data_IF_285574724939
#
_entry.id   IF_285574724939
#
_cell.length_a   1.000
_cell.length_b   1.000
_cell.length_c   1.000
_cell.angle_alpha   90.00
_cell.angle_beta   90.00
_cell.angle_gamma   90.00
#
_symmetry.space_group_name_H-M   'P 1'
#
loop_
_entity.id
_entity.type
_entity.pdbx_description
1 polymer ?
#
# COMPACT_ATOMS: atom_id res chain seq x y z
N UNK A 1 58.26 -50.68 -37.24
CA UNK A 1 58.18 -49.90 -36.15
C UNK A 1 56.43 -49.16 -36.87
N UNK A 2 55.22 -49.70 -36.53
CA UNK A 2 54.11 -48.90 -37.40
C UNK A 2 53.33 -48.32 -35.99
N UNK A 3 53.12 -46.81 -36.84
CA UNK A 3 52.68 -45.44 -35.70
C UNK A 3 51.35 -45.68 -36.00
N UNK A 4 51.04 -45.98 -34.60
CA UNK A 4 49.50 -45.47 -34.76
C UNK A 4 49.33 -44.23 -34.47
N UNK A 5 47.96 -43.35 -35.42
CA UNK A 5 47.44 -41.85 -34.92
C UNK A 5 46.53 -42.29 -34.49
N UNK A 6 45.97 -41.50 -33.08
CA UNK A 6 45.09 -41.44 -31.83
C UNK A 6 44.17 -40.15 -32.55
N UNK A 7 43.29 -40.40 -33.00
CA UNK A 7 42.33 -39.77 -33.57
C UNK A 7 41.33 -39.17 -32.16
N UNK A 8 41.82 -37.63 -31.88
CA UNK A 8 41.01 -37.16 -30.60
C UNK A 8 39.70 -36.86 -30.89
N UNK A 9 38.36 -37.59 -31.18
CA UNK A 9 36.83 -36.86 -31.44
C UNK A 9 36.47 -36.01 -30.06
N UNK A 10 36.49 -34.54 -30.61
CA UNK A 10 36.10 -33.64 -29.84
C UNK A 10 34.49 -33.22 -29.77
N UNK A 11 33.71 -34.11 -28.46
CA UNK A 11 32.46 -33.71 -28.84
C UNK A 11 32.06 -32.52 -28.77
N UNK A 12 31.74 -31.74 -29.41
CA UNK A 12 31.41 -29.99 -28.80
C UNK A 12 29.62 -29.97 -29.09
N UNK A 13 29.34 -30.21 -27.87
CA UNK A 13 28.13 -30.13 -26.86
C UNK A 13 27.62 -29.10 -27.09
N UNK A 14 26.67 -28.65 -28.26
CA UNK A 14 26.05 -26.82 -28.06
C UNK A 14 24.73 -27.71 -27.60
N UNK A 15 24.90 -26.96 -26.30
CA UNK A 15 23.60 -26.47 -25.65
C UNK A 15 22.90 -25.35 -26.34
N UNK A 16 21.67 -26.19 -26.83
CA UNK A 16 20.66 -24.93 -27.69
C UNK A 16 19.75 -24.65 -26.30
N UNK A 17 20.31 -23.43 -26.12
CA UNK A 17 19.20 -22.28 -24.92
C UNK A 17 18.02 -22.18 -25.69
N UNK A 18 17.02 -23.20 -25.75
CA UNK A 18 15.73 -22.76 -25.98
C UNK A 18 15.22 -21.21 -25.10
N UNK A 19 14.94 -20.26 -25.76
CA UNK A 19 14.52 -19.07 -25.36
C UNK A 19 13.20 -19.08 -24.63
N UNK A 20 13.40 -18.90 -23.33
CA UNK A 20 11.83 -19.00 -22.66
C UNK A 20 10.69 -18.82 -23.11
N UNK A 21 9.99 -18.84 -23.73
CA UNK A 21 8.64 -18.51 -24.71
C UNK A 21 8.21 -17.06 -23.83
N UNK A 22 8.43 -15.93 -24.11
CA UNK A 22 8.16 -14.72 -23.33
C UNK A 22 6.78 -14.85 -23.40
N UNK A 23 5.94 -14.65 -22.15
CA UNK A 23 4.45 -14.78 -22.30
C UNK A 23 4.31 -12.81 -23.01
N UNK A 24 3.58 -12.84 -23.89
CA UNK A 24 3.74 -11.96 -24.98
C UNK A 24 3.03 -10.30 -23.76
N UNK A 25 4.44 -9.46 -23.82
CA UNK A 25 3.62 -8.45 -22.88
C UNK A 25 2.79 -8.10 -23.95
N UNK A 26 1.21 -8.44 -23.32
CA UNK A 26 -0.20 -7.69 -23.86
C UNK A 26 0.61 -5.89 -24.42
N UNK A 27 0.23 -5.57 -24.85
CA UNK A 27 0.73 -4.04 -24.91
C UNK A 27 -0.36 -3.07 -24.28
N UNK A 28 -0.12 -2.88 -23.22
CA UNK A 28 -0.81 -2.01 -22.18
C UNK A 28 -0.49 -0.67 -23.12
N UNK A 29 -1.24 0.32 -23.26
CA UNK A 29 -1.28 1.22 -23.91
C UNK A 29 -0.89 2.37 -22.80
N UNK A 30 -1.16 1.94 -21.49
CA UNK A 30 -0.71 3.01 -19.83
C UNK A 30 -0.56 2.07 -18.79
N UNK A 31 -0.59 2.32 -17.99
CA UNK A 31 -0.28 2.33 -16.75
C UNK A 31 -1.55 1.87 -15.85
N UNK A 32 -1.92 1.30 -15.54
CA UNK A 32 -3.24 0.89 -14.32
C UNK A 32 -2.94 1.27 -12.65
N UNK A 33 -3.55 1.53 -11.89
CA UNK A 33 -3.52 1.44 -10.49
C UNK A 33 -4.59 1.68 -9.91
N UNK A 34 -5.02 -0.06 -8.95
CA UNK A 34 -5.43 -0.38 -8.34
C UNK A 34 -5.04 0.23 -6.28
N UNK A 35 -5.95 0.85 -6.18
CA UNK A 35 -5.60 1.14 -4.24
C UNK A 35 -6.38 0.13 -3.72
N UNK A 36 -5.86 -0.84 -2.55
CA UNK A 36 -6.61 -1.71 -1.96
C UNK A 36 -6.49 -1.14 -0.32
N UNK A 37 -7.80 -0.90 -0.01
CA UNK A 37 -7.77 -0.44 1.66
C UNK A 37 -7.97 -1.65 2.38
N UNK A 38 -7.14 -2.07 3.62
CA UNK A 38 -7.08 -2.82 4.37
C UNK A 38 -7.25 -1.94 5.86
N UNK A 39 -7.56 -2.80 7.38
CA UNK A 39 -7.05 -2.41 8.47
C UNK A 39 -7.08 -3.22 9.50
N UNK A 40 -7.37 -4.20 10.09
CA UNK A 40 -7.11 -5.04 10.88
C UNK A 40 -6.81 -5.96 10.66
N UNK A 41 -6.23 -7.12 10.77
CA UNK A 41 -5.88 -8.48 10.55
C UNK A 41 -6.12 -9.72 12.19
N UNK A 42 -7.20 -10.36 12.02
CA UNK A 42 -7.33 -10.89 12.79
C UNK A 42 -8.13 -12.28 12.69
N UNK A 43 -8.42 -13.44 13.07
CA UNK A 43 -8.71 -14.22 12.96
C UNK A 43 -9.69 -14.73 14.44
N UNK A 44 -10.17 -13.85 15.53
CA UNK A 44 -10.52 -13.28 16.57
C UNK A 44 -12.04 -13.86 15.82
N UNK A 45 -12.82 -14.79 16.84
CA UNK A 45 -14.40 -14.72 16.15
C UNK A 45 -15.16 -13.60 16.72
N UNK A 46 -14.70 -13.14 17.84
CA UNK A 46 -15.57 -11.66 18.24
C UNK A 46 -15.17 -10.55 17.22
N UNK A 47 -14.01 -10.98 16.13
CA UNK A 47 -14.24 -9.65 15.46
C UNK A 47 -14.88 -10.04 13.76
N UNK A 48 -14.71 -11.28 13.92
CA UNK A 48 -16.33 -12.10 12.28
C UNK A 48 -17.18 -11.01 11.64
N UNK A 49 -17.74 -10.25 12.45
CA UNK A 49 -18.60 -9.04 11.81
C UNK A 49 -18.31 -7.71 11.96
N UNK A 50 -16.78 -7.59 11.97
CA UNK A 50 -16.42 -6.33 11.57
C UNK A 50 -15.66 -6.08 10.14
N UNK A 51 -16.05 -5.12 9.55
CA UNK A 51 -16.22 -4.95 8.43
C UNK A 51 -14.91 -4.44 7.62
N UNK A 52 -14.29 -4.18 9.02
CA UNK A 52 -12.78 -3.77 8.34
C UNK A 52 -12.09 -4.30 8.93
N UNK A 53 -11.80 -5.74 9.25
CA UNK A 53 -10.93 -6.81 9.80
C UNK A 53 -11.22 -8.11 8.96
N UNK A 54 -10.24 -8.64 8.20
CA UNK A 54 -9.83 -9.22 7.33
C UNK A 54 -9.06 -11.27 7.99
N UNK A 55 -8.96 -12.13 8.09
CA UNK A 55 -8.10 -13.14 8.75
C UNK A 55 -6.71 -12.89 7.92
N UNK A 56 -5.89 -13.12 8.40
CA UNK A 56 -4.17 -13.34 7.74
C UNK A 56 -4.40 -13.96 7.10
N UNK A 57 -5.19 -15.02 6.79
CA UNK A 57 -4.91 -16.27 5.48
C UNK A 57 -5.64 -15.57 4.46
N UNK A 58 -6.53 -14.84 4.62
CA UNK A 58 -7.17 -14.25 3.28
C UNK A 58 -5.71 -12.82 2.83
N UNK A 59 -5.60 -12.31 3.82
CA UNK A 59 -4.43 -10.97 3.00
C UNK A 59 -3.54 -11.77 2.74
N UNK A 60 -2.91 -13.04 2.75
CA UNK A 60 -1.91 -13.87 2.07
C UNK A 60 -2.24 -14.53 0.76
N UNK A 61 -3.86 -15.01 1.05
CA UNK A 61 -4.03 -15.66 -0.54
C UNK A 61 -4.42 -14.40 -1.28
N UNK A 62 -4.59 -13.02 -0.96
CA UNK A 62 -5.21 -12.13 -1.78
C UNK A 62 -3.59 -11.50 -2.62
N UNK A 63 -2.65 -11.32 -1.43
CA UNK A 63 -1.44 -11.01 -1.77
C UNK A 63 -0.83 -11.89 -2.97
N UNK A 64 -0.88 -13.12 -2.72
CA UNK A 64 -0.50 -14.09 -3.57
C UNK A 64 -1.65 -13.98 -5.00
N UNK A 65 -2.88 -14.19 -4.95
CA UNK A 65 -3.66 -13.45 -6.01
C UNK A 65 -2.97 -12.51 -6.76
N UNK A 66 -2.40 -11.58 -6.24
CA UNK A 66 -1.76 -9.98 -7.07
C UNK A 66 -0.87 -10.60 -7.67
N UNK A 67 0.44 -11.18 -6.77
CA UNK A 67 1.52 -11.70 -7.35
C UNK A 67 1.18 -12.33 -8.46
N UNK A 68 0.38 -13.46 -8.73
CA UNK A 68 -0.07 -14.75 -10.18
C UNK A 68 -0.43 -13.92 -10.91
N UNK A 69 -1.00 -13.27 -10.53
CA UNK A 69 -1.84 -12.39 -11.80
C UNK A 69 -0.94 -11.42 -12.34
N UNK A 70 0.05 -10.93 -11.77
CA UNK A 70 1.14 -9.75 -12.53
C UNK A 70 1.23 -8.73 -12.55
N UNK A 71 0.51 -8.40 -10.99
CA UNK A 71 0.31 -7.09 -10.62
C UNK A 71 1.74 -6.65 -10.08
N UNK A 72 2.41 -5.31 -10.26
CA UNK A 72 3.16 -4.42 -9.81
C UNK A 72 2.86 -4.21 -8.66
N UNK A 73 3.53 -4.64 -7.30
CA UNK A 73 3.67 -3.56 -5.79
C UNK A 73 4.11 -2.38 -6.21
N UNK A 74 3.58 -0.79 -5.95
CA UNK A 74 3.71 0.19 -5.62
C UNK A 74 3.64 0.87 -4.44
N UNK A 75 4.19 1.92 -3.88
CA UNK A 75 3.82 2.21 -2.52
C UNK A 75 3.16 3.31 -2.90
N UNK A 76 2.06 4.37 -1.99
CA UNK A 76 1.52 4.70 -1.73
C UNK A 76 1.86 6.19 -2.54
N UNK A 77 3.13 6.38 -1.85
CA UNK A 77 3.99 7.91 -2.61
C UNK A 77 3.70 7.86 -4.21
N UNK A 78 4.14 6.46 -5.09
CA UNK A 78 4.19 6.57 -6.52
C UNK A 78 2.83 6.44 -7.17
N UNK A 79 1.95 6.74 -6.70
CA UNK A 79 0.74 6.46 -7.29
C UNK A 79 0.46 7.81 -8.39
N UNK A 80 0.63 8.60 -8.12
CA UNK A 80 1.03 10.07 -9.08
C UNK A 80 1.70 9.64 -10.27
N UNK A 81 2.99 9.06 -9.54
CA UNK A 81 3.89 8.47 -10.66
C UNK A 81 3.29 7.42 -11.50
N UNK A 82 2.69 6.65 -11.50
CA UNK A 82 1.95 5.64 -11.77
C UNK A 82 0.94 6.23 -13.07
N UNK A 83 0.29 7.24 -12.36
CA UNK A 83 -0.74 7.48 -13.11
C UNK A 83 -0.16 8.71 -14.26
N UNK A 84 1.00 9.18 -14.11
CA UNK A 84 1.71 10.08 -15.11
C UNK A 84 2.17 9.03 -16.20
N UNK A 85 2.39 7.89 -15.66
CA UNK A 85 3.14 7.20 -16.55
C UNK A 85 4.43 7.82 -16.60
N UNK A 86 5.01 7.83 -15.60
CA UNK A 86 6.76 7.66 -15.17
C UNK A 86 7.27 6.75 -14.73
N UNK A 87 6.54 5.41 -14.55
CA UNK A 87 6.88 4.21 -14.11
C UNK A 87 7.09 3.40 -15.28
N UNK A 88 7.38 2.35 -15.48
CA UNK A 88 6.79 1.31 -16.49
C UNK A 88 6.06 1.21 -16.52
N UNK A 89 5.26 0.10 -17.91
CA UNK A 89 3.91 0.19 -18.16
C UNK A 89 3.89 -0.76 -17.61
N UNK A 90 2.92 -0.68 -16.67
CA UNK A 90 2.21 -1.79 -15.73
C UNK A 90 0.88 -2.34 -15.05
N UNK A 91 0.24 -3.28 -14.77
CA UNK A 91 -0.73 -3.37 -14.00
C UNK A 91 -0.19 -2.73 -12.07
N UNK A 92 -0.79 -1.66 -11.79
CA UNK A 92 0.32 -1.15 -10.14
C UNK A 92 -1.01 -1.57 -9.22
N UNK A 93 -0.83 -2.37 -8.44
CA UNK A 93 -1.61 -2.04 -6.96
C UNK A 93 -0.86 -1.47 -5.68
N UNK A 94 -1.25 -0.51 -4.75
CA UNK A 94 -1.15 0.02 -3.94
C UNK A 94 -1.73 -0.89 -2.82
N UNK A 95 -1.49 -1.59 -2.19
CA UNK A 95 -1.83 -1.59 -1.03
C UNK A 95 -1.64 -1.32 0.53
N UNK A 96 -2.65 -0.92 0.65
CA UNK A 96 -2.58 0.12 1.94
C UNK A 96 -3.32 -0.28 2.80
N UNK A 97 -3.20 0.21 4.67
CA UNK A 97 -3.42 -0.24 5.54
C UNK A 97 -3.61 1.06 6.68
N UNK A 98 -4.96 1.09 7.12
CA UNK A 98 -5.59 2.23 7.62
C UNK A 98 -4.86 2.11 9.79
N UNK A 99 -5.16 3.01 9.92
CA UNK A 99 -5.53 3.11 11.84
C UNK A 99 -3.84 2.61 12.57
N UNK A 100 -3.31 1.79 12.18
CA UNK A 100 -1.87 1.56 12.26
C UNK A 100 -2.12 0.38 13.84
N UNK A 101 -2.85 -0.97 13.62
CA UNK A 101 -2.97 -2.00 14.08
C UNK A 101 -1.57 -3.04 14.65
N UNK A 102 -1.62 -3.20 15.77
CA UNK A 102 -0.40 -4.50 15.70
C UNK A 102 -0.50 -5.50 14.63
N UNK A 103 -1.29 -5.80 14.14
CA UNK A 103 -1.66 -6.87 12.98
C UNK A 103 -0.95 -6.61 11.88
N UNK A 104 -0.58 -5.03 11.91
CA UNK A 104 0.49 -5.05 10.99
C UNK A 104 1.99 -5.55 10.62
N UNK A 105 2.24 -5.40 12.03
CA UNK A 105 3.34 -5.94 12.12
C UNK A 105 3.54 -7.41 12.17
N UNK A 106 2.55 -8.41 12.78
CA UNK A 106 2.76 -9.53 13.21
C UNK A 106 2.53 -10.50 12.36
N UNK A 107 1.11 -9.48 11.35
CA UNK A 107 0.64 -10.63 10.34
C UNK A 107 1.04 -9.91 9.05
N UNK A 108 0.64 -8.97 8.67
CA UNK A 108 1.22 -8.19 6.89
C UNK A 108 2.79 -7.98 6.97
N UNK A 109 3.28 -7.75 8.31
CA UNK A 109 4.99 -7.45 7.51
C UNK A 109 5.37 -8.83 6.55
N UNK A 110 5.16 -10.41 7.67
CA UNK A 110 5.96 -11.51 7.16
C UNK A 110 5.67 -12.19 5.74
N UNK A 111 4.23 -11.56 5.53
CA UNK A 111 3.05 -11.81 4.11
C UNK A 111 3.68 -10.69 3.07
N UNK A 112 4.23 -9.73 3.03
CA UNK A 112 4.87 -8.86 1.98
C UNK A 112 5.97 -9.27 2.13
N UNK A 113 6.76 -9.76 2.90
CA UNK A 113 8.10 -10.10 2.81
C UNK A 113 8.15 -11.30 1.84
N UNK A 114 7.79 -12.23 2.33
CA UNK A 114 7.74 -13.75 1.69
C UNK A 114 7.18 -13.70 0.02
N UNK A 115 6.21 -12.42 -0.37
CA UNK A 115 5.82 -12.17 -1.32
C UNK A 115 6.47 -11.26 -2.43
N UNK A 116 7.77 -10.59 -1.57
CA UNK A 116 8.20 -9.90 -2.26
C UNK A 116 6.86 -8.30 -2.57
N UNK A 117 6.32 -8.14 -2.30
CA UNK A 117 4.72 -7.34 -2.02
C UNK A 117 5.66 -6.20 -1.33
N UNK A 118 4.63 -4.65 -1.95
CA UNK A 118 4.84 -3.57 -1.00
C UNK A 118 3.44 -2.78 -0.30
N UNK A 119 3.70 -2.61 0.84
CA UNK A 119 2.25 -1.85 1.70
C UNK A 119 2.82 -0.68 2.12
N UNK A 120 1.52 0.65 2.09
CA UNK A 120 2.05 1.66 2.71
C UNK A 120 0.68 1.84 4.15
N UNK A 121 1.26 1.79 5.33
CA UNK A 121 0.66 1.69 6.53
C UNK A 121 0.70 3.24 6.89
N UNK A 122 -1.23 3.93 6.86
CA UNK A 122 -1.12 5.04 7.39
C UNK A 122 -1.55 4.75 9.02
N UNK A 123 -0.60 5.45 9.57
CA UNK A 123 -0.37 5.86 11.25
C UNK A 123 -1.35 6.94 11.72
N UNK A 124 -2.56 6.28 12.41
CA UNK A 124 -2.60 7.48 13.86
C UNK A 124 -1.76 7.27 15.20
N UNK A 125 -0.92 8.74 15.27
CA UNK A 125 0.24 8.78 16.13
C UNK A 125 -0.31 8.67 17.78
N UNK A 126 -1.64 8.83 17.87
CA UNK A 126 -2.26 9.29 19.20
C UNK A 126 -2.62 8.08 19.64
N UNK A 127 -2.29 6.83 18.44
CA UNK A 127 -3.07 5.95 18.88
C UNK A 127 -1.56 4.63 19.05
N UNK A 128 -0.23 4.94 19.08
CA UNK A 128 0.92 4.37 19.18
C UNK A 128 0.56 3.83 20.45
N UNK A 129 1.11 2.55 20.89
CA UNK A 129 1.44 1.90 22.20
C UNK A 129 0.26 1.67 23.22
N UNK A 130 -0.73 1.66 22.66
CA UNK A 130 -2.78 1.77 22.81
C UNK A 130 -2.96 0.70 22.87
N UNK A 131 -4.03 -0.05 23.24
CA UNK A 131 -4.47 -1.31 23.29
C UNK A 131 -4.55 -1.75 21.60
N UNK A 132 -4.39 -2.70 20.53
CA UNK A 132 -4.59 -3.24 19.91
C UNK A 132 -3.33 -2.62 18.51
N UNK A 133 -3.31 -1.57 19.32
CA UNK A 133 -2.16 -0.51 18.07
C UNK A 133 -0.57 -0.19 18.19
N UNK A 134 -0.27 -0.69 17.50
CA UNK A 134 1.62 -0.55 17.04
C UNK A 134 2.21 0.06 17.72
N UNK A 135 3.13 -0.64 18.35
CA UNK A 135 4.40 0.14 19.50
C UNK A 135 5.47 0.81 18.41
N UNK A 136 6.09 1.70 18.82
CA UNK A 136 7.04 2.78 18.46
C UNK A 136 8.33 1.91 17.64
N UNK A 137 8.90 0.62 18.57
CA UNK A 137 9.61 -0.38 18.27
C UNK A 137 9.30 -0.90 17.21
N UNK A 138 7.97 -1.47 16.54
CA UNK A 138 7.61 -1.78 15.84
C UNK A 138 7.08 -0.93 14.42
N UNK A 139 6.86 0.03 14.81
CA UNK A 139 6.64 1.23 13.52
C UNK A 139 8.51 1.33 13.10
N UNK A 140 9.42 1.56 13.52
CA UNK A 140 10.56 1.82 13.53
C UNK A 140 11.15 0.32 12.58
N UNK A 141 10.74 -0.60 12.97
CA UNK A 141 11.26 -2.34 12.31
C UNK A 141 10.33 -2.23 10.86
N UNK A 142 8.75 -1.86 10.67
CA UNK A 142 8.18 -2.09 9.72
C UNK A 142 9.33 -0.72 8.48
N UNK A 143 9.10 0.10 9.10
CA UNK A 143 9.66 1.44 8.16
C UNK A 143 10.71 1.13 7.79
N UNK A 144 11.86 0.20 8.37
CA UNK A 144 13.45 -0.26 8.02
C UNK A 144 13.23 -2.04 7.00
N UNK A 145 12.11 -2.33 6.83
CA UNK A 145 12.09 -3.45 6.16
C UNK A 145 12.49 -3.69 4.53
N UNK A 146 12.08 -2.13 4.25
CA UNK A 146 11.95 -1.92 2.74
C UNK A 146 10.32 -2.10 2.24
N UNK A 147 10.18 -3.14 2.83
CA UNK A 147 8.41 -3.95 1.71
C UNK A 147 7.22 -2.65 2.54
N UNK A 148 7.57 -1.48 3.63
CA UNK A 148 6.68 -0.61 4.11
C UNK A 148 6.96 0.75 3.68
N UNK A 149 6.39 1.77 3.82
CA UNK A 149 6.21 2.90 3.52
C UNK A 149 5.21 3.10 4.96
N UNK A 150 5.78 4.24 5.71
CA UNK A 150 4.73 4.67 6.52
C UNK A 150 4.52 6.47 6.32
N UNK A 151 2.56 6.60 5.98
CA UNK A 151 1.96 7.32 5.85
C UNK A 151 1.55 7.89 7.25
N UNK A 152 0.96 9.45 7.04
CA UNK A 152 -0.07 9.84 8.41
C UNK A 152 -1.62 9.69 8.02
N UNK A 153 -2.10 9.40 9.21
CA UNK A 153 -4.17 8.97 9.31
C UNK A 153 -4.27 10.00 10.48
N UNK A 154 -3.69 11.04 10.50
CA UNK A 154 -4.12 12.34 11.53
C UNK A 154 -3.31 11.86 12.60
N UNK A 155 -3.17 13.36 13.58
CA UNK A 155 -2.92 12.59 15.09
C UNK A 155 -4.37 12.81 15.91
N UNK A 156 -4.76 13.53 15.88
CA UNK A 156 -6.53 13.28 16.95
C UNK A 156 -7.93 13.38 16.21
N UNK A 157 -7.94 13.61 14.31
CA UNK A 157 -8.70 13.89 13.63
C UNK A 157 -9.92 12.09 13.63
N UNK A 158 -8.70 11.53 14.00
CA UNK A 158 -9.57 9.84 13.80
C UNK A 158 -10.07 10.03 15.24
N UNK A 159 -9.99 10.56 16.68
CA UNK A 159 -10.31 10.17 17.81
C UNK A 159 -12.04 10.82 17.60
N UNK A 160 -12.38 11.90 16.39
CA UNK A 160 -13.91 12.02 16.09
C UNK A 160 -14.50 11.19 15.70
N UNK A 161 -16.06 11.43 16.13
CA UNK A 161 -16.86 10.59 14.97
C UNK A 161 -16.68 11.76 13.94
N UNK A 162 -17.58 10.89 13.14
CA UNK A 162 -17.39 11.15 11.13
C UNK A 162 -18.15 12.49 11.58
N UNK A 163 -19.45 12.65 12.12
CA UNK A 163 -19.73 13.63 12.06
C UNK A 163 -19.21 15.17 12.15
N UNK A 164 -18.12 14.79 13.35
CA UNK A 164 -17.48 15.97 14.38
C UNK A 164 -16.31 16.08 13.10
N UNK A 165 -15.91 15.21 12.45
CA UNK A 165 -14.43 15.21 11.27
C UNK A 165 -15.58 15.89 10.22
N UNK A 166 -16.68 16.11 9.81
CA UNK A 166 -16.99 16.45 8.57
C UNK A 166 -17.57 17.63 9.22
N UNK A 167 -17.53 18.25 10.36
CA UNK A 167 -17.72 19.42 10.40
C UNK A 167 -16.81 20.76 10.72
N UNK A 168 -15.62 19.88 11.61
CA UNK A 168 -14.24 20.53 11.47
C UNK A 168 -13.60 20.81 9.59
N UNK A 169 -14.09 19.92 8.73
CA UNK A 169 -13.70 20.17 7.39
C UNK A 169 -14.32 21.18 6.59
N UNK A 170 -16.19 21.33 7.30
CA UNK A 170 -16.88 22.10 7.03
C UNK A 170 -16.50 23.50 7.14
N UNK A 171 -15.96 23.93 8.39
CA UNK A 171 -15.81 24.89 8.70
C UNK A 171 -14.77 25.50 7.83
N UNK A 172 -13.99 25.07 6.83
CA UNK A 172 -12.65 26.04 6.19
C UNK A 172 -11.89 25.96 7.25
N UNK A 173 -11.61 25.61 8.26
CA UNK A 173 -10.11 25.97 8.70
C UNK A 173 -8.96 24.44 8.63
N UNK A 174 -8.67 25.36 7.49
CA UNK A 174 -7.81 24.11 6.70
C UNK A 174 -6.51 24.23 7.47
N UNK A 175 -6.13 25.19 8.70
CA UNK A 175 -4.56 25.39 9.18
C UNK A 175 -4.83 24.47 10.25
N UNK A 176 -6.66 24.02 11.11
CA UNK A 176 -6.02 23.08 11.88
C UNK A 176 -5.94 21.97 11.12
N UNK A 177 -6.80 21.43 10.03
CA UNK A 177 -6.56 20.59 9.41
C UNK A 177 -5.18 20.00 8.86
N UNK A 178 -4.57 20.76 8.68
CA UNK A 178 -2.93 20.60 7.95
C UNK A 178 -2.09 20.91 9.08
N UNK A 179 -2.44 21.19 10.41
CA UNK A 179 -1.37 21.26 11.52
C UNK A 179 -1.80 19.44 12.49
N UNK A 180 -2.96 19.28 12.28
CA UNK A 180 -2.93 17.51 12.87
C UNK A 180 -2.17 16.73 12.19
N UNK A 181 -2.41 17.41 10.30
CA UNK A 181 -1.85 15.80 9.63
C UNK A 181 -0.32 16.24 9.66
N UNK A 182 0.25 17.39 10.10
CA UNK A 182 1.79 18.05 10.36
C UNK A 182 2.22 17.47 11.53
N UNK A 183 1.72 17.70 12.36
CA UNK A 183 2.15 16.79 14.11
C UNK A 183 1.98 15.34 13.78
N UNK A 184 1.08 14.83 13.42
CA UNK A 184 1.29 13.37 12.94
C UNK A 184 2.18 13.09 12.12
N UNK A 185 3.03 13.89 10.72
CA UNK A 185 3.91 13.41 10.15
C UNK A 185 5.58 13.56 10.68
N UNK A 186 5.40 14.65 11.71
CA UNK A 186 6.12 14.97 12.47
C UNK A 186 6.82 13.78 13.71
N UNK A 187 5.77 13.64 14.58
CA UNK A 187 5.78 12.46 15.00
C UNK A 187 6.66 10.89 14.89
N UNK A 188 6.10 10.65 13.23
CA UNK A 188 6.76 9.28 12.38
C UNK A 188 7.48 9.68 11.93
N UNK A 189 8.19 10.71 11.97
CA UNK A 189 9.25 10.66 11.16
C UNK A 189 10.32 10.90 12.28
N UNK A 190 10.21 11.52 13.51
CA UNK A 190 10.89 11.13 14.76
C UNK A 190 11.36 9.86 15.17
N UNK A 191 10.21 9.23 14.83
CA UNK A 191 10.30 7.65 15.02
C UNK A 191 11.24 6.91 13.82
N UNK A 192 10.79 6.79 12.66
CA UNK A 192 11.30 5.87 11.78
C UNK A 192 12.38 6.57 11.16
N UNK A 193 12.76 7.98 11.40
CA UNK A 193 14.12 8.82 10.51
C UNK A 193 13.62 9.27 8.75
N UNK A 194 12.37 8.84 8.69
CA UNK A 194 12.00 8.79 7.13
C UNK A 194 10.83 9.76 6.57
N UNK A 195 11.13 10.50 5.80
CA UNK A 195 10.22 11.60 5.32
C UNK A 195 8.65 11.19 4.90
N UNK A 196 7.46 11.36 5.50
CA UNK A 196 5.97 11.38 5.38
C UNK A 196 5.64 11.80 4.14
N UNK A 197 5.31 11.39 3.40
CA UNK A 197 4.98 11.99 2.29
C UNK A 197 3.53 11.50 1.63
N UNK A 198 2.87 10.70 2.66
CA UNK A 198 1.37 9.87 1.96
C UNK A 198 0.54 10.42 3.08
N UNK A 199 -0.84 10.39 3.05
CA UNK A 199 -1.83 10.65 3.89
C UNK A 199 -2.80 9.83 3.70
N UNK A 200 -3.70 9.06 4.44
CA UNK A 200 -5.39 8.87 4.18
C UNK A 200 -6.28 10.08 4.83
N UNK A 201 -7.54 10.33 4.49
CA UNK A 201 -8.28 11.02 5.28
C UNK A 201 -9.01 10.29 6.56
N UNK A 202 -9.48 10.49 7.28
CA UNK A 202 -9.99 9.79 8.23
C UNK A 202 -11.62 10.01 7.65
N UNK A 203 -12.11 8.56 7.75
CA UNK A 203 -13.34 8.21 7.25
C UNK A 203 -13.93 8.64 5.82
N UNK A 204 -12.63 9.20 5.17
CA UNK A 204 -12.45 9.31 3.50
C UNK A 204 -12.83 10.86 3.63
N UNK A 205 -13.17 11.26 4.49
CA UNK A 205 -13.86 12.81 4.58
C UNK A 205 -12.49 13.96 3.91
N UNK A 206 -12.95 14.64 3.05
CA UNK A 206 -12.00 15.87 2.77
C UNK A 206 -12.65 16.72 2.19
N UNK A 207 -12.19 18.00 2.06
CA UNK A 207 -12.17 18.99 0.79
C UNK A 207 -11.40 18.92 -0.01
N UNK A 208 -11.81 20.17 -0.93
CA UNK A 208 -10.69 20.59 -1.96
C UNK A 208 -9.84 21.68 -1.73
N UNK A 209 -9.83 22.16 -0.73
CA UNK A 209 -9.01 23.17 0.12
C UNK A 209 -8.36 23.06 0.86
N UNK A 210 -8.62 21.43 2.40
CA UNK A 210 -8.09 20.89 2.68
C UNK A 210 -6.84 19.92 2.06
N UNK A 211 -7.44 19.71 0.36
CA UNK A 211 -6.36 18.93 0.38
C UNK A 211 -5.23 19.68 -0.41
N UNK A 212 -5.74 20.91 -1.04
CA UNK A 212 -5.05 21.68 -1.41
C UNK A 212 -3.62 22.35 -0.24
N UNK A 213 -4.37 22.53 0.58
CA UNK A 213 -3.53 23.30 1.97
C UNK A 213 -2.24 21.54 2.46
N UNK A 214 -2.49 20.20 2.60
CA UNK A 214 -2.21 19.16 2.85
C UNK A 214 -0.97 19.07 1.88
N UNK A 215 -1.12 19.12 0.61
CA UNK A 215 0.23 18.98 -0.64
C UNK A 215 0.99 20.31 -0.33
N UNK A 216 0.43 21.44 -0.33
CA UNK A 216 0.98 22.45 0.02
C UNK A 216 2.45 22.27 1.23
N UNK A 217 1.52 21.60 2.23
CA UNK A 217 2.65 21.23 3.45
C UNK A 217 3.53 19.95 3.16
N UNK A 218 3.41 19.53 2.46
CA UNK A 218 4.45 18.05 1.79
C UNK A 218 3.74 16.99 1.54
N UNK A 219 2.24 16.71 1.17
CA UNK A 219 1.80 15.70 1.58
C UNK A 219 1.97 15.60 -0.20
N UNK A 220 3.11 14.43 -1.27
CA UNK A 220 2.59 14.21 -2.46
C UNK A 220 1.25 13.66 -2.93
N UNK A 221 1.05 12.31 -2.45
CA UNK A 221 -0.10 11.67 -2.45
C UNK A 221 -1.18 11.43 -1.28
N UNK A 222 -2.55 11.98 -1.33
CA UNK A 222 -3.55 11.71 -0.56
C UNK A 222 -4.57 10.93 -0.90
N UNK A 223 -5.33 9.50 0.33
CA UNK A 223 -6.16 8.77 -0.10
C UNK A 223 -7.95 9.30 0.29
N UNK A 224 -9.14 8.75 0.38
CA UNK A 224 -9.81 8.93 0.53
C UNK A 224 -10.31 7.35 0.40
N UNK A 225 -11.55 7.16 1.14
CA UNK A 225 -12.20 5.71 1.09
C UNK A 225 -13.30 5.69 0.19
N UNK A 226 -13.51 6.39 -1.21
CA UNK A 226 -14.45 6.23 -1.91
C UNK A 226 -13.83 5.14 -3.37
N UNK A 227 -14.60 3.92 -3.01
CA UNK A 227 -14.17 3.22 -4.48
C UNK A 227 -14.71 3.85 -5.67
N UNK A 228 -15.61 4.49 -5.86
CA UNK A 228 -16.43 5.32 -7.00
C UNK A 228 -15.20 6.06 -7.56
N UNK A 229 -14.02 6.67 -6.70
CA UNK A 229 -13.51 8.17 -7.61
C UNK A 229 -12.80 7.28 -8.33
N UNK A 230 -12.61 8.17 -9.43
CA UNK A 230 -11.90 7.88 -10.67
C UNK A 230 -10.34 8.40 -10.34
N UNK A 231 -9.78 7.45 -10.38
CA UNK A 231 -7.65 8.01 -10.03
C UNK A 231 -6.92 8.72 -10.94
N UNK A 232 -6.94 10.19 -10.52
CA UNK A 232 -6.58 11.02 -11.14
C UNK A 232 -5.09 11.70 -10.43
N UNK A 233 -3.92 12.01 -11.14
CA UNK A 233 -2.61 12.38 -10.66
C UNK A 233 -2.73 13.83 -9.73
N UNK A 234 -2.51 14.23 -8.86
CA UNK A 234 -2.85 15.43 -7.84
C UNK A 234 -4.18 15.91 -7.36
N UNK A 235 -4.95 14.86 -7.74
CA UNK A 235 -5.99 14.77 -6.35
C UNK A 235 -6.27 13.22 -5.65
N UNK A 236 -7.11 13.77 -4.73
CA UNK A 236 -7.09 12.66 -3.30
C UNK A 236 -7.22 11.15 -4.45
N UNK A 237 -6.79 10.23 -4.42
CA UNK A 237 -6.94 8.76 -4.65
C UNK A 237 -8.02 7.90 -4.16
N UNK A 238 -9.13 7.36 -4.68
CA UNK A 238 -9.88 6.88 -4.08
C UNK A 238 -9.45 5.27 -3.76
N UNK A 239 -9.71 4.18 -2.68
CA UNK A 239 -9.47 3.07 -2.77
C UNK A 239 -10.89 2.19 -2.40
N UNK A 240 -10.19 1.02 -3.00
CA UNK A 240 -11.17 -0.40 -3.04
C UNK A 240 -11.14 -0.73 -1.10
N UNK A 241 -12.56 -0.70 -0.39
CA UNK A 241 -12.31 -1.45 0.78
C UNK A 241 -12.54 -2.87 0.94
N UNK A 242 -11.20 -3.58 1.19
CA UNK A 242 -11.12 -5.18 1.42
C UNK A 242 -12.26 -5.49 2.88
N UNK A 243 -12.94 -6.19 2.63
CA UNK A 243 -13.88 -6.74 3.63
C UNK A 243 -13.86 -8.43 3.01
N UNK A 244 -13.94 -9.44 3.96
CA UNK A 244 -14.27 -10.78 4.45
C UNK A 244 -15.43 -11.12 3.03
N UNK A 245 -16.47 -10.65 3.04
CA UNK A 245 -17.35 -11.26 2.08
C UNK A 245 -17.32 -10.88 0.23
N UNK A 246 -16.18 -10.74 0.18
CA UNK A 246 -15.57 -11.14 -1.58
C UNK A 246 -14.41 -11.30 -1.58
N UNK A 247 -14.34 -12.36 -2.85
CA UNK A 247 -12.84 -12.97 -3.25
C UNK A 247 -12.43 -11.61 -3.91
N UNK A 248 -11.24 -11.54 -3.77
CA UNK A 248 -10.10 -9.96 -4.84
C UNK A 248 -10.62 -10.40 -5.80
N UNK A 249 -10.56 -11.15 -6.78
CA UNK A 249 -10.88 -11.47 -8.01
C UNK A 249 -12.05 -10.85 -8.44
N UNK A 250 -13.28 -11.04 -7.66
CA UNK A 250 -14.27 -10.46 -8.06
C UNK A 250 -14.54 -9.39 -8.27
N UNK A 251 -13.85 -8.40 -6.65
CA UNK A 251 -13.69 -6.83 -5.96
C UNK A 251 -12.98 -6.17 -7.71
N UNK A 252 -12.30 -6.69 -8.29
CA UNK A 252 -11.08 -6.46 -9.54
C UNK A 252 -11.42 -6.29 -10.58
N UNK A 253 -12.43 -7.37 -11.02
CA UNK A 253 -13.92 -7.67 -11.95
C UNK A 253 -14.55 -6.59 -12.40
N UNK A 254 -14.84 -5.53 -11.26
CA UNK A 254 -15.94 -4.77 -11.57
C UNK A 254 -15.72 -3.02 -11.91
#
# INVERSE_FOLDING_TARGET
MKKQAIFLLTLVLTLFVLPAAGVAAESYGKSSLTVLMYHKLSDDPAEAKNAFCVPPAVFEADIRFLKENGYSFCFASEADAVLNGELPIAHYVAVTFDDGYESDYFCALPVLEKYGAKATFFIVTAKIGTEDHIKQEHLAALSASGAVEIGSHSHHLHDKTAKEIQSVFDSGNVKQIAGDFQENAIRLEAITGKKVKTMSYPNGIWTKEADKALRAAGFSATFTSDDKQTLTAGTPHGRINRCVDFELGELLAK
#
